data_IF_560864337434
#
_entry.id   IF_560864337434
#
_cell.length_a   1.000
_cell.length_b   1.000
_cell.length_c   1.000
_cell.angle_alpha   90.00
_cell.angle_beta   90.00
_cell.angle_gamma   90.00
#
_symmetry.space_group_name_H-M   'P 1'
#
loop_
_entity.id
_entity.type
_entity.pdbx_description
1 polymer ?
#
# COMPACT_ATOMS: atom_id res chain seq x y z
N UNK A 1 -9.93 -7.70 -5.16
CA UNK A 1 -8.56 -6.78 -4.13
C UNK A 1 -9.62 -6.41 -2.54
N UNK A 2 -8.94 -6.77 -1.66
CA UNK A 2 -8.84 -6.65 -0.31
C UNK A 2 -8.65 -4.94 -0.34
N UNK A 3 -10.20 -3.85 -0.27
CA UNK A 3 -9.87 -2.30 -0.09
C UNK A 3 -9.60 -2.62 1.53
N UNK A 4 -8.09 -1.60 1.77
CA UNK A 4 -8.04 -1.05 2.84
C UNK A 4 -9.16 -0.41 3.65
N UNK A 5 -8.25 0.80 3.01
CA UNK A 5 -9.48 2.09 3.12
C UNK A 5 -9.31 3.54 2.36
N UNK A 6 -9.42 4.23 2.34
CA UNK A 6 -9.47 5.65 1.61
C UNK A 6 -9.34 7.14 2.47
N UNK A 7 -8.87 7.77 1.20
CA UNK A 7 -8.11 9.15 2.08
C UNK A 7 -8.53 9.72 1.05
N UNK A 8 -9.65 10.96 1.11
CA UNK A 8 -10.05 11.66 -0.08
C UNK A 8 -10.77 11.10 -0.84
N UNK A 9 -10.36 11.59 -2.26
CA UNK A 9 -10.30 10.15 -3.35
C UNK A 9 -9.31 9.28 -3.80
N UNK A 10 -8.55 8.84 -2.98
CA UNK A 10 -7.19 7.61 -3.26
C UNK A 10 -8.16 6.80 -2.42
N UNK A 11 -7.86 5.21 -2.65
CA UNK A 11 -8.14 3.96 -2.85
C UNK A 11 -6.86 3.32 -2.02
N UNK A 12 -7.00 3.12 -1.01
CA UNK A 12 -5.50 2.39 -0.33
C UNK A 12 -5.75 0.64 -0.26
N UNK A 13 -5.15 -0.30 -0.89
CA UNK A 13 -5.43 -1.57 -1.21
C UNK A 13 -4.26 -2.58 -1.50
N UNK A 14 -4.47 -3.98 -1.23
CA UNK A 14 -3.40 -5.00 -1.75
C UNK A 14 -3.85 -5.54 -2.60
N UNK A 15 -3.29 -5.87 -3.68
CA UNK A 15 -3.26 -7.14 -4.57
C UNK A 15 -3.41 -8.04 -4.27
N UNK A 16 -4.95 -8.78 -4.33
CA UNK A 16 -4.87 -10.28 -4.02
C UNK A 16 -4.19 -11.65 -4.87
N UNK A 17 -3.94 -11.24 -5.38
CA UNK A 17 -2.78 -12.16 -6.31
C UNK A 17 -1.31 -11.48 -6.87
N UNK A 18 -0.85 -11.78 -5.43
CA UNK A 18 0.52 -11.63 -5.58
C UNK A 18 0.90 -12.47 -6.13
N UNK A 19 2.40 -12.80 -6.63
CA UNK A 19 3.29 -13.37 -7.17
C UNK A 19 3.92 -14.41 -6.43
N UNK A 20 4.24 -15.19 -7.03
CA UNK A 20 5.28 -16.63 -5.87
C UNK A 20 6.74 -16.70 -6.72
N UNK A 21 7.55 -15.90 -5.51
CA UNK A 21 7.55 -15.94 -4.28
C UNK A 21 6.93 -14.13 -3.55
N UNK A 22 5.99 -14.50 -2.79
CA UNK A 22 5.06 -13.44 -2.46
C UNK A 22 6.19 -12.11 -1.82
N UNK A 23 5.72 -10.94 -2.65
CA UNK A 23 6.26 -9.97 -2.28
C UNK A 23 6.50 -9.08 -0.69
N UNK A 24 7.61 -8.96 -0.54
CA UNK A 24 7.38 -8.05 1.15
C UNK A 24 5.90 -7.18 0.82
N UNK A 25 5.36 -6.62 2.21
CA UNK A 25 4.01 -6.02 2.56
C UNK A 25 4.70 -4.36 2.12
N UNK A 26 3.20 -4.49 0.77
CA UNK A 26 3.09 -3.08 0.36
C UNK A 26 1.70 -3.18 0.08
N UNK A 27 1.29 -1.13 -0.45
CA UNK A 27 0.24 -1.09 -0.99
C UNK A 27 0.09 -0.60 -1.86
N UNK A 28 -0.82 -0.19 -2.47
CA UNK A 28 -1.40 0.02 -4.03
C UNK A 28 -2.29 1.63 -3.99
N UNK A 29 -2.06 2.72 -4.49
CA UNK A 29 -2.53 3.96 -4.10
C UNK A 29 -3.04 4.23 -5.61
N UNK A 30 -4.53 4.76 -5.65
CA UNK A 30 -4.87 5.38 -7.02
C UNK A 30 -6.02 6.16 -6.56
N UNK A 31 -6.25 6.80 -7.55
CA UNK A 31 -7.42 8.31 -7.33
C UNK A 31 -8.93 7.30 -8.34
N UNK A 32 -9.60 7.01 -7.42
CA UNK A 32 -10.84 6.17 -8.00
C UNK A 32 -10.93 5.03 -7.96
N UNK A 33 -10.79 4.37 -8.86
CA UNK A 33 -11.17 2.68 -9.40
C UNK A 33 -9.93 1.94 -9.03
N UNK A 34 -9.49 0.90 -7.88
CA UNK A 34 -8.51 0.40 -8.54
C UNK A 34 -7.65 -0.31 -9.67
N UNK A 35 -6.78 -0.21 -10.26
CA UNK A 35 -6.47 -0.77 -11.71
C UNK A 35 -4.63 -1.45 -11.53
N UNK A 36 -4.36 -2.21 -12.47
CA UNK A 36 -3.03 -2.90 -12.66
C UNK A 36 -1.82 -1.79 -12.90
N UNK A 37 -0.74 -2.22 -12.37
CA UNK A 37 0.44 -1.16 -12.61
C UNK A 37 0.01 0.71 -12.01
N UNK A 38 -0.80 0.78 -10.68
CA UNK A 38 -0.92 1.93 -10.25
C UNK A 38 0.41 2.02 -9.08
N UNK A 39 0.69 3.26 -8.43
CA UNK A 39 1.79 3.89 -7.49
C UNK A 39 1.99 2.84 -6.29
N UNK A 40 2.87 2.26 -5.99
CA UNK A 40 3.31 1.13 -5.56
C UNK A 40 4.04 2.04 -3.70
N UNK A 41 3.46 1.53 -2.46
CA UNK A 41 4.46 2.00 -1.52
C UNK A 41 4.24 1.22 -0.92
N UNK A 42 6.07 0.28 0.04
CA UNK A 42 6.16 -0.29 0.85
C UNK A 42 5.91 0.11 1.94
N UNK A 43 5.71 -0.46 3.15
CA UNK A 43 5.68 -0.58 4.34
C UNK A 43 6.60 -1.16 4.55
N UNK A 44 7.98 -0.20 5.70
CA UNK A 44 8.85 -0.83 6.33
C UNK A 44 8.10 -1.70 7.57
N UNK A 45 9.96 -2.02 8.29
CA UNK A 45 9.43 -2.71 9.55
C UNK A 45 8.84 -1.94 10.55
N UNK A 46 9.70 -0.62 10.16
CA UNK A 46 9.02 0.47 11.51
C UNK A 46 8.04 1.21 11.22
N UNK A 47 7.21 0.78 10.56
CA UNK A 47 5.86 1.08 10.06
C UNK A 47 5.66 2.64 9.27
N UNK A 48 6.90 2.91 8.69
CA UNK A 48 6.84 4.19 7.51
C UNK A 48 6.97 3.41 6.07
N UNK A 49 6.46 4.69 5.05
CA UNK A 49 6.23 4.33 4.01
C UNK A 49 7.87 5.10 3.35
N UNK A 50 7.92 4.07 2.18
CA UNK A 50 8.74 3.84 0.87
C UNK A 50 8.05 3.64 -0.10
N UNK A 51 8.32 4.97 -0.88
CA UNK A 51 7.89 4.82 -2.65
C UNK A 51 8.58 3.99 -3.43
N UNK A 52 8.14 2.94 -3.78
CA UNK A 52 8.35 2.02 -4.83
C UNK A 52 8.11 2.72 -6.19
N UNK A 53 7.37 3.25 -6.58
CA UNK A 53 7.19 3.83 -8.18
C UNK A 53 5.73 4.72 -8.05
N UNK A 54 5.70 6.15 -8.33
CA UNK A 54 4.15 6.54 -8.59
C UNK A 54 3.69 6.50 -9.97
N UNK A 55 3.52 5.69 -11.21
CA UNK A 55 2.82 4.78 -11.70
C UNK A 55 0.97 5.95 -12.15
N UNK A 56 0.76 5.94 -11.33
CA UNK A 56 -0.73 6.59 -11.14
C UNK A 56 -0.36 8.53 -10.86
N UNK A 57 1.19 8.73 -11.63
CA UNK A 57 1.03 10.16 -11.17
C UNK A 57 0.51 10.89 -10.49
N UNK A 58 0.51 10.79 -8.84
CA UNK A 58 0.12 11.22 -8.01
C UNK A 58 0.64 12.46 -7.51
N UNK A 59 0.24 13.38 -7.22
CA UNK A 59 1.24 15.01 -6.71
C UNK A 59 1.90 14.24 -5.68
N UNK A 60 3.00 14.71 -5.88
CA UNK A 60 4.14 14.55 -4.48
C UNK A 60 3.31 14.93 -3.20
N UNK A 61 3.05 16.19 -3.50
CA UNK A 61 2.26 16.60 -1.67
C UNK A 61 1.19 16.13 -1.21
N UNK A 62 0.37 15.48 -2.42
CA UNK A 62 -0.72 14.55 -1.62
C UNK A 62 -0.10 13.05 -1.70
N UNK A 63 0.72 12.74 -2.86
CA UNK A 63 1.27 11.39 -2.10
C UNK A 63 1.85 11.79 -0.38
N UNK A 64 2.53 12.62 -0.36
CA UNK A 64 2.76 12.66 1.33
C UNK A 64 1.99 12.63 1.98
N UNK A 65 1.26 13.39 1.73
CA UNK A 65 -0.11 13.38 2.78
C UNK A 65 -0.99 12.01 2.75
N UNK A 66 -0.90 11.23 2.06
CA UNK A 66 -1.42 9.81 1.69
C UNK A 66 -0.47 9.16 2.22
N UNK A 67 0.74 8.81 2.27
CA UNK A 67 2.02 8.16 2.94
C UNK A 67 1.95 8.27 5.05
N UNK A 68 1.63 9.66 4.83
CA UNK A 68 1.43 10.37 6.52
C UNK A 68 -0.07 9.23 6.94
N UNK A 69 -1.21 9.36 6.18
CA UNK A 69 -2.26 8.20 6.65
C UNK A 69 -1.71 7.03 6.55
N UNK A 70 -1.11 6.59 5.89
CA UNK A 70 -0.69 5.01 5.16
C UNK A 70 0.36 4.50 6.81
N UNK A 71 1.38 5.63 7.32
CA UNK A 71 2.09 5.27 8.20
C UNK A 71 1.52 5.28 9.93
N UNK A 72 0.19 6.07 9.92
CA UNK A 72 -0.38 6.35 10.95
C UNK A 72 -1.36 5.07 11.12
N UNK A 73 -1.74 4.33 9.87
CA UNK A 73 -2.63 3.35 9.78
C UNK A 73 -1.58 1.96 9.86
N UNK A 74 -0.36 2.00 9.76
CA UNK A 74 0.65 0.44 9.65
C UNK A 74 0.36 -0.79 10.10
N UNK A 75 -0.74 -0.42 11.42
CA UNK A 75 -0.62 -1.74 12.45
C UNK A 75 -1.81 -2.17 11.03
N UNK A 76 -2.99 -1.45 10.78
CA UNK A 76 -4.08 -2.05 10.75
C UNK A 76 -3.81 -2.78 9.37
N UNK A 77 -3.06 -2.48 8.06
CA UNK A 77 -2.34 -2.80 7.06
C UNK A 77 -1.43 -4.35 7.16
N UNK A 78 -0.84 -3.81 8.22
CA UNK A 78 -0.05 -5.49 8.41
C UNK A 78 -0.83 -6.34 9.30
N UNK A 79 -1.90 -5.98 10.30
CA UNK A 79 -3.08 -7.00 10.24
C UNK A 79 -3.81 -7.70 9.14
N UNK A 80 -4.40 -6.40 8.32
CA UNK A 80 -4.46 -7.44 7.00
C UNK A 80 -4.26 -8.12 5.99
N UNK A 81 -2.85 -7.62 6.06
CA UNK A 81 -1.83 -8.53 5.65
C UNK A 81 -1.42 -9.73 5.76
N UNK A 82 -1.69 -9.64 7.02
CA UNK A 82 -1.13 -11.17 7.73
C UNK A 82 -2.25 -12.13 7.62
N UNK A 83 -3.69 -11.39 8.12
CA UNK A 83 -4.96 -11.89 8.07
C UNK A 83 -5.25 -12.98 6.66
N UNK A 84 -4.70 -12.22 5.57
CA UNK A 84 -5.03 -12.62 4.08
C UNK A 84 -4.00 -13.62 3.62
N UNK A 85 -2.20 -13.39 3.54
CA UNK A 85 -1.44 -14.16 2.86
C UNK A 85 -0.81 -14.71 4.47
N UNK A 86 -1.00 -15.30 5.22
CA UNK A 86 -0.37 -15.92 6.35
C UNK A 86 0.75 -15.77 6.53
N UNK A 87 1.91 -14.86 5.93
CA UNK A 87 3.01 -14.29 6.17
C UNK A 87 3.54 -13.27 5.98
N UNK A 88 4.44 -12.23 6.23
CA UNK A 88 4.89 -11.28 6.02
C UNK A 88 6.15 -11.17 6.31
N UNK A 89 7.07 -10.48 5.37
CA UNK A 89 8.11 -10.19 5.01
C UNK A 89 8.14 -8.33 4.67
N UNK A 90 9.34 -7.74 4.97
CA UNK A 90 9.53 -6.40 4.86
C UNK A 90 11.16 -6.48 3.87
N UNK A 91 10.50 -5.07 2.77
CA UNK A 91 11.19 -4.91 1.73
C UNK A 91 13.05 -4.45 2.85
N UNK A 92 12.68 -3.25 3.66
CA UNK A 92 13.93 -3.07 4.68
C UNK A 92 13.05 -2.69 5.99
#
# INVERSE_FOLDING_TARGET
>A
MPQIFKVGGYVVYFWANEGQPLEPIHVHVVEGVPAPNTTKVWITRNGKCLLANNNSKIPERTLNDVCDVIEARSKDILNKWMNFFGEISFYC
#
